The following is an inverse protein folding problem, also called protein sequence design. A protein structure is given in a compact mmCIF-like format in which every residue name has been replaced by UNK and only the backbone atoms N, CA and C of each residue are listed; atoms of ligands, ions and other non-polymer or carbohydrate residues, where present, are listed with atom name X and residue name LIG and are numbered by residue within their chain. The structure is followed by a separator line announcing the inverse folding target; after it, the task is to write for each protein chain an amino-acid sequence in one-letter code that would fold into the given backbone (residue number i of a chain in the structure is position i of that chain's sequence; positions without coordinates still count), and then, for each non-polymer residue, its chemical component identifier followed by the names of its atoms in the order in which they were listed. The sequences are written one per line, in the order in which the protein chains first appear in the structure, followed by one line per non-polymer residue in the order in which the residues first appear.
data_IF_367542254670
#
_entry.id   IF_367542254670
#
_cell.length_a   1.000
_cell.length_b   1.000
_cell.length_c   1.000
_cell.angle_alpha   90.00
_cell.angle_beta   90.00
_cell.angle_gamma   90.00
#
_symmetry.space_group_name_H-M   'P 1'
#
loop_
_entity.id
_entity.type
_entity.pdbx_description
1 polymer ?
#
# COMPACT_ATOMS: atom_id res chain seq x y z
N UNK A 1 -13.39 15.14 -26.03
CA UNK A 1 -12.34 15.58 -25.09
C UNK A 1 -12.48 14.90 -23.98
N UNK A 2 -13.50 13.74 -23.06
CA UNK A 2 -13.44 13.70 -21.69
C UNK A 2 -12.57 12.37 -21.85
N UNK A 3 -13.03 11.63 -22.60
CA UNK A 3 -12.89 10.13 -22.96
C UNK A 3 -11.23 9.80 -23.47
N UNK A 4 -10.75 11.06 -24.60
CA UNK A 4 -9.30 11.29 -24.95
C UNK A 4 -8.48 11.44 -23.93
N UNK A 5 -8.95 12.17 -22.94
CA UNK A 5 -8.43 13.11 -21.73
C UNK A 5 -7.95 11.82 -21.12
N UNK A 6 -8.92 11.11 -21.08
CA UNK A 6 -8.83 9.33 -19.78
C UNK A 6 -8.20 8.13 -20.90
N UNK A 7 -8.30 8.17 -22.42
CA UNK A 7 -7.51 7.39 -22.58
C UNK A 7 -5.82 7.83 -22.52
N UNK A 8 -5.62 8.89 -23.02
CA UNK A 8 -4.20 9.99 -22.83
C UNK A 8 -3.70 9.19 -21.15
N UNK A 9 -4.55 9.44 -20.49
CA UNK A 9 -3.63 9.32 -18.85
C UNK A 9 -3.59 7.99 -18.53
N UNK A 10 -4.35 6.75 -19.18
CA UNK A 10 -3.95 4.84 -19.60
C UNK A 10 -2.76 5.24 -20.24
N UNK A 11 -2.70 5.66 -21.28
CA UNK A 11 -1.16 5.21 -22.74
C UNK A 11 0.19 5.86 -21.30
N UNK A 12 -0.08 6.87 -21.10
CA UNK A 12 0.63 7.78 -19.90
C UNK A 12 1.12 6.68 -18.55
N UNK A 13 0.40 6.32 -17.95
CA UNK A 13 0.27 5.48 -17.09
C UNK A 13 1.30 3.97 -17.18
N UNK A 14 0.75 3.50 -18.70
CA UNK A 14 0.99 2.25 -18.97
C UNK A 14 2.84 2.03 -19.73
N UNK A 15 2.82 3.72 -20.42
CA UNK A 15 4.39 3.90 -20.59
C UNK A 15 5.27 3.72 -18.96
N UNK A 16 4.49 4.41 -18.10
CA UNK A 16 5.47 4.59 -16.55
C UNK A 16 5.46 3.32 -15.85
N UNK A 17 4.29 2.17 -16.41
CA UNK A 17 4.69 1.12 -16.05
C UNK A 17 5.70 0.28 -16.38
N UNK A 18 6.04 0.68 -17.71
CA UNK A 18 6.78 -0.24 -18.93
C UNK A 18 8.51 0.09 -18.22
N UNK A 19 8.36 1.73 -17.84
CA UNK A 19 9.50 2.87 -17.32
C UNK A 19 9.72 1.83 -15.86
N UNK A 20 8.90 1.51 -15.09
CA UNK A 20 9.52 0.61 -13.97
C UNK A 20 10.18 -0.43 -14.31
N UNK A 21 10.57 -1.18 -15.41
CA UNK A 21 11.29 -2.36 -15.25
C UNK A 21 11.09 -3.58 -14.45
N UNK A 22 12.12 -4.13 -14.29
CA UNK A 22 11.77 -5.53 -13.55
C UNK A 22 11.28 -5.50 -11.93
N UNK A 23 11.38 -4.40 -11.45
CA UNK A 23 10.82 -3.94 -9.71
C UNK A 23 9.48 -3.94 -9.79
N UNK A 24 8.94 -3.44 -10.67
CA UNK A 24 7.43 -3.51 -10.58
C UNK A 24 6.43 -4.89 -10.05
N UNK A 25 7.47 -6.05 -10.66
CA UNK A 25 7.14 -7.24 -10.63
C UNK A 25 7.20 -7.75 -9.15
N UNK A 26 7.66 -6.54 -8.26
CA UNK A 26 8.24 -7.31 -6.53
C UNK A 26 6.57 -7.58 -5.95
N UNK A 27 5.72 -6.78 -5.91
CA UNK A 27 4.17 -7.49 -5.28
C UNK A 27 4.02 -8.48 -6.06
N UNK A 28 3.77 -8.81 -7.08
CA UNK A 28 3.33 -9.99 -7.46
C UNK A 28 4.43 -11.25 -6.54
N UNK A 29 5.77 -11.23 -6.97
CA UNK A 29 6.56 -12.08 -6.43
C UNK A 29 6.77 -12.40 -5.14
N UNK A 30 6.13 -11.17 -3.93
CA UNK A 30 6.05 -11.40 -2.40
C UNK A 30 4.68 -12.08 -2.54
N UNK A 31 3.62 -11.37 -3.19
CA UNK A 31 2.30 -11.62 -2.76
C UNK A 31 1.67 -13.35 -2.95
N UNK A 32 2.02 -13.40 -4.38
CA UNK A 32 1.77 -14.89 -5.02
C UNK A 32 2.92 -15.92 -4.45
N UNK A 33 4.08 -15.83 -4.50
CA UNK A 33 4.91 -16.63 -3.96
C UNK A 33 5.29 -16.93 -2.65
N UNK A 34 5.90 -15.50 -2.08
CA UNK A 34 6.56 -15.36 -0.88
C UNK A 34 5.84 -15.89 0.29
N UNK A 35 4.56 -15.33 0.18
CA UNK A 35 3.77 -15.10 1.40
C UNK A 35 2.88 -16.51 1.18
N UNK A 36 2.28 -16.86 -0.19
CA UNK A 36 1.68 -19.05 0.02
C UNK A 36 2.75 -19.76 0.44
N UNK A 37 4.65 -19.43 0.22
CA UNK A 37 5.08 -20.26 0.73
C UNK A 37 5.56 -20.24 2.50
N UNK A 38 5.43 -19.13 2.60
CA UNK A 38 5.94 -19.08 4.26
C UNK A 38 4.44 -19.57 5.14
N UNK A 39 2.62 -19.11 4.00
CA UNK A 39 1.94 -19.89 4.88
C UNK A 39 2.15 -21.29 4.79
N UNK A 40 2.28 -22.43 4.01
CA UNK A 40 2.46 -23.59 3.45
C UNK A 40 3.65 -23.94 4.60
N UNK A 41 4.74 -23.65 4.74
CA UNK A 41 6.05 -24.15 5.67
C UNK A 41 5.46 -23.92 7.25
N UNK A 42 4.36 -22.68 7.44
CA UNK A 42 3.79 -22.49 8.86
C UNK A 42 2.72 -23.88 9.24
N UNK A 43 2.30 -23.97 8.28
CA UNK A 43 0.95 -25.25 8.19
C UNK A 43 2.11 -26.88 8.44
N UNK A 44 3.22 -26.65 7.84
CA UNK A 44 4.19 -27.93 8.01
C UNK A 44 4.69 -28.03 9.39
N UNK A 45 4.69 -27.24 10.41
CA UNK A 45 5.25 -27.05 11.58
C UNK A 45 4.20 -26.95 12.71
N UNK A 46 2.71 -27.07 12.93
CA UNK A 46 2.01 -28.07 13.73
C UNK A 46 1.74 -27.34 14.45
N UNK A 47 1.25 -25.90 14.69
CA UNK A 47 0.91 -25.08 15.49
C UNK A 47 -0.95 -24.67 15.15
N UNK A 48 -1.81 -25.28 15.18
CA UNK A 48 -2.96 -25.06 14.28
C UNK A 48 -3.35 -23.85 14.81
N UNK A 49 -3.73 -23.13 15.70
CA UNK A 49 -4.42 -22.31 16.46
C UNK A 49 -3.65 -20.73 16.14
N UNK A 50 -2.36 -20.90 16.68
CA UNK A 50 -1.23 -19.61 16.72
C UNK A 50 -1.20 -19.45 15.44
N UNK A 51 -1.57 -20.84 13.74
CA UNK A 51 -0.89 -21.01 12.91
C UNK A 51 -2.00 -19.60 11.92
N UNK A 52 -3.08 -19.62 12.25
CA UNK A 52 -4.15 -18.00 11.50
C UNK A 52 -3.94 -17.06 11.69
N UNK A 53 -3.80 -16.61 12.83
CA UNK A 53 -3.50 -15.35 13.36
C UNK A 53 -1.85 -14.85 13.15
N UNK A 54 -1.27 -15.78 12.94
CA UNK A 54 0.44 -15.45 12.70
C UNK A 54 0.39 -15.12 11.04
N UNK A 55 -0.18 -15.62 10.52
CA UNK A 55 -0.75 -15.61 9.05
C UNK A 55 -1.28 -14.18 8.68
N UNK A 56 -2.60 -14.23 9.61
CA UNK A 56 -2.94 -12.80 9.17
C UNK A 56 -2.27 -11.57 9.93
N UNK A 57 -1.59 -11.69 10.79
CA UNK A 57 -0.69 -10.38 10.91
C UNK A 57 0.22 -10.76 9.80
N UNK A 58 1.09 -11.56 8.90
CA UNK A 58 1.80 -11.28 7.96
C UNK A 58 1.53 -10.56 7.24
N UNK A 59 -0.14 -11.51 6.53
CA UNK A 59 -0.80 -10.49 5.74
C UNK A 59 -0.88 -9.09 5.85
N UNK A 60 -1.76 -8.36 6.77
CA UNK A 60 -1.52 -7.27 7.34
C UNK A 60 -0.23 -6.96 7.57
N UNK A 61 1.34 -6.87 7.35
CA UNK A 61 2.20 -6.36 7.33
C UNK A 61 2.31 -5.98 6.32
N UNK A 62 2.17 -7.27 5.51
CA UNK A 62 3.53 -7.41 4.16
C UNK A 62 2.34 -6.38 2.96
N UNK A 63 1.11 -6.91 2.78
CA UNK A 63 0.30 -6.42 1.82
C UNK A 63 0.36 -4.61 1.61
N UNK A 64 0.15 -3.68 2.66
CA UNK A 64 0.19 -2.43 3.04
C UNK A 64 1.32 -1.95 2.29
N UNK A 65 2.53 -2.61 2.43
CA UNK A 65 3.95 -2.08 2.37
C UNK A 65 4.16 -2.65 0.86
N UNK A 66 3.58 -3.83 -0.11
CA UNK A 66 3.63 -3.86 -1.34
C UNK A 66 2.29 -3.26 -2.17
N UNK A 67 1.63 -2.55 -1.90
CA UNK A 67 0.62 -1.54 -2.29
C UNK A 67 0.88 -0.36 -2.33
N UNK A 68 2.15 0.32 -1.63
CA UNK A 68 2.98 1.43 -1.78
C UNK A 68 3.89 1.16 -2.44
N UNK A 69 3.92 -0.14 -2.79
CA UNK A 69 5.37 -0.49 -4.21
C UNK A 69 5.71 0.67 -5.02
N UNK A 70 3.99 0.25 -5.64
CA UNK A 70 3.83 1.03 -7.23
C UNK A 70 3.95 2.41 -6.80
N UNK A 71 3.27 2.98 -5.92
CA UNK A 71 3.07 4.46 -5.89
C UNK A 71 4.78 5.06 -5.55
N UNK A 72 5.84 4.18 -4.87
CA UNK A 72 7.12 4.42 -4.90
C UNK A 72 7.74 5.28 -6.11
N UNK A 73 7.83 3.69 -7.11
CA UNK A 73 7.86 3.43 -8.32
C UNK A 73 7.57 5.01 -9.04
N UNK A 74 6.48 5.01 -9.15
CA UNK A 74 6.10 6.32 -9.62
C UNK A 74 6.22 7.47 -9.65
N UNK A 75 6.21 7.43 -8.34
CA UNK A 75 7.20 8.91 -7.68
C UNK A 75 8.26 9.55 -7.81
N UNK A 76 9.13 8.23 -7.40
CA UNK A 76 10.75 8.68 -7.76
C UNK A 76 11.32 9.40 -8.43
N UNK A 77 11.18 9.26 -9.87
CA UNK A 77 11.42 9.91 -11.10
C UNK A 77 10.90 11.53 -10.83
N UNK A 78 9.81 11.62 -10.12
CA UNK A 78 9.42 13.03 -10.24
C UNK A 78 9.93 13.56 -8.97
N UNK A 79 10.46 13.20 -7.93
CA UNK A 79 11.16 13.49 -6.61
C UNK A 79 13.07 13.41 -6.46
N UNK A 80 13.62 12.59 -7.59
CA UNK A 80 14.72 12.35 -7.98
C UNK A 80 15.68 13.04 -8.91
N UNK A 81 14.92 13.91 -9.57
CA UNK A 81 15.31 14.86 -10.42
C UNK A 81 15.88 16.12 -10.63
N UNK A 82 16.89 17.18 -10.49
CA UNK A 82 17.07 18.42 -10.83
C UNK A 82 17.14 18.19 -12.42
N UNK A 83 16.13 19.14 -13.10
CA UNK A 83 16.26 20.31 -14.29
C UNK A 83 15.82 18.90 -16.13
N UNK A 84 16.20 17.51 -15.52
CA UNK A 84 16.06 17.13 -17.53
C UNK A 84 15.52 16.40 -17.85
N UNK A 85 14.70 15.83 -17.30
CA UNK A 85 13.63 14.48 -17.98
C UNK A 85 12.02 15.35 -17.45
N UNK A 86 12.03 16.30 -17.64
CA UNK A 86 10.66 16.82 -17.03
C UNK A 86 9.54 17.07 -18.54
N UNK A 87 10.02 16.58 -19.72
CA UNK A 87 9.10 17.06 -20.65
C UNK A 87 8.28 15.59 -20.68
N UNK A 88 8.16 14.41 -20.01
CA UNK A 88 7.38 13.14 -20.38
C UNK A 88 6.74 12.62 -19.14
N UNK A 89 7.09 13.22 -17.99
CA UNK A 89 6.62 12.51 -16.87
C UNK A 89 5.72 13.91 -16.35
N UNK A 90 4.45 14.10 -16.12
CA UNK A 90 3.40 14.63 -15.80
C UNK A 90 3.98 14.81 -14.07
N UNK A 91 3.70 16.32 -13.59
CA UNK A 91 4.48 16.09 -12.44
C UNK A 91 3.49 16.09 -11.69
N UNK A 92 2.37 16.13 -11.57
CA UNK A 92 1.18 15.72 -10.93
C UNK A 92 0.36 14.19 -11.31
N UNK A 93 0.72 13.01 -9.81
CA UNK A 93 0.74 11.89 -9.78
C UNK A 93 -0.56 11.46 -9.00
N UNK A 94 -1.24 11.81 -8.40
CA UNK A 94 -2.50 11.54 -7.38
C UNK A 94 -3.07 10.39 -8.50
N UNK A 95 -3.56 11.13 -9.59
CA UNK A 95 -4.57 9.88 -10.15
C UNK A 95 -3.73 8.33 -10.74
N UNK A 96 -2.39 8.86 -10.92
CA UNK A 96 -1.89 7.39 -11.12
C UNK A 96 -1.28 6.32 -10.06
N UNK A 97 -1.35 7.57 -8.79
CA UNK A 97 -1.63 6.54 -7.36
C UNK A 97 -2.70 5.47 -7.31
N UNK A 98 -3.72 6.24 -7.54
CA UNK A 98 -4.99 5.93 -7.45
C UNK A 98 -5.18 5.07 -8.44
N UNK A 99 -4.71 4.92 -9.40
CA UNK A 99 -4.88 3.58 -10.66
C UNK A 99 -3.77 2.65 -10.18
N UNK A 100 -2.67 2.53 -9.82
CA UNK A 100 -1.90 1.54 -9.13
C UNK A 100 -2.10 1.22 -8.02
N UNK A 101 -3.27 1.76 -7.29
CA UNK A 101 -3.57 1.27 -6.29
C UNK A 101 -4.84 0.31 -6.12
N UNK A 102 -5.72 0.77 -7.28
CA UNK A 102 -7.08 -0.54 -7.94
C UNK A 102 -6.56 -1.00 -8.96
N UNK A 103 -5.04 -0.94 -9.14
CA UNK A 103 -4.42 -2.51 -10.01
C UNK A 103 -3.71 -3.36 -8.83
N UNK A 104 -3.32 -2.93 -7.71
CA UNK A 104 -2.85 -3.72 -6.98
C UNK A 104 -4.21 -4.60 -6.34
N UNK A 105 -5.22 -3.74 -5.85
CA UNK A 105 -6.29 -4.57 -5.55
C UNK A 105 -6.67 -5.68 -6.10
N UNK A 106 -6.56 -5.30 -7.63
CA UNK A 106 -7.01 -6.43 -8.82
C UNK A 106 -6.11 -7.08 -8.75
N UNK A 107 -5.14 -6.98 -8.24
CA UNK A 107 -4.11 -8.19 -8.65
C UNK A 107 -4.01 -8.93 -7.34
N UNK A 108 -4.29 -8.86 -6.15
CA UNK A 108 -4.35 -9.43 -4.52
C UNK A 108 -5.48 -10.11 -4.29
N UNK A 109 -6.77 -9.55 -5.08
CA UNK A 109 -8.58 -10.42 -4.67
C UNK A 109 -7.96 -11.82 -5.22
N UNK A 110 -7.67 -12.50 -6.16
CA UNK A 110 -7.58 -13.83 -6.51
C UNK A 110 -6.80 -14.90 -5.28
N UNK A 111 -5.62 -13.40 -4.27
CA UNK A 111 -5.28 -14.63 -3.58
C UNK A 111 -5.97 -14.56 -2.28
N UNK A 112 -6.79 -13.40 -2.00
CA UNK A 112 -7.64 -13.45 -1.00
C UNK A 112 -8.75 -14.41 -1.07
N UNK A 113 -9.51 -14.34 -1.94
CA UNK A 113 -10.54 -15.02 -2.50
C UNK A 113 -10.01 -17.15 -2.03
N UNK A 114 -8.58 -17.26 -2.72
CA UNK A 114 -8.23 -18.54 -2.04
C UNK A 114 -7.73 -18.58 -0.71
N UNK A 115 -7.46 -17.72 0.00
CA UNK A 115 -7.14 -17.84 1.24
C UNK A 115 -8.52 -17.92 2.08
N UNK A 116 -10.08 -17.61 1.79
CA UNK A 116 -11.67 -17.43 1.94
C UNK A 116 -11.67 -19.14 1.79
N UNK A 117 -11.44 -19.56 1.01
CA UNK A 117 -11.73 -20.53 0.61
C UNK A 117 -11.08 -22.40 0.95
N UNK A 118 -9.96 -21.43 1.38
CA UNK A 118 -9.08 -22.66 2.20
C UNK A 118 -9.38 -22.67 4.06
N UNK A 119 -10.08 -21.10 4.41
CA UNK A 119 -9.92 -21.16 5.68
C UNK A 119 -11.70 -20.51 5.62
N UNK A 120 -12.87 -21.02 5.34
CA UNK A 120 -13.89 -20.46 5.45
C UNK A 120 -14.27 -19.80 7.07
N UNK A 121 -14.14 -20.92 8.42
CA UNK A 121 -14.51 -21.11 9.37
C UNK A 121 -13.85 -19.52 9.97
N UNK A 122 -12.93 -19.20 9.73
CA UNK A 122 -11.76 -18.70 10.36
C UNK A 122 -11.50 -16.76 9.89
N UNK A 123 -11.89 -16.67 8.55
CA UNK A 123 -11.61 -15.50 7.87
C UNK A 123 -12.61 -15.01 7.10
N UNK A 124 -13.24 -13.96 7.69
CA UNK A 124 -14.13 -13.08 7.05
C UNK A 124 -13.93 -12.13 5.94
N UNK A 125 -14.75 -11.68 5.17
CA UNK A 125 -14.87 -10.71 4.19
C UNK A 125 -14.73 -9.23 4.91
N UNK A 126 -15.08 -9.18 6.13
CA UNK A 126 -14.95 -7.60 6.58
C UNK A 126 -12.91 -7.95 6.24
N UNK A 127 -12.53 -8.72 7.17
CA UNK A 127 -11.35 -8.61 7.09
C UNK A 127 -10.14 -8.33 6.39
N UNK A 128 -11.09 -8.95 5.08
CA UNK A 128 -10.47 -8.26 3.48
C UNK A 128 -10.50 -6.87 3.70
N UNK A 129 -11.79 -6.34 3.58
CA UNK A 129 -12.09 -4.84 3.43
C UNK A 129 -11.49 -4.10 4.35
N UNK A 130 -10.81 -4.47 5.76
CA UNK A 130 -9.68 -3.73 6.97
C UNK A 130 -8.76 -3.76 5.97
N UNK A 131 -7.96 -4.90 5.20
CA UNK A 131 -6.94 -4.86 4.37
C UNK A 131 -7.02 -4.19 3.56
N UNK A 132 -8.11 -3.73 2.51
CA UNK A 132 -8.03 -2.87 1.37
C UNK A 132 -7.65 -1.64 1.58
N UNK A 133 -8.57 -1.47 2.80
CA UNK A 133 -8.37 0.12 3.68
C UNK A 133 -6.99 0.31 4.04
N UNK A 134 -5.97 -0.50 4.13
CA UNK A 134 -4.62 -0.60 4.59
C UNK A 134 -3.89 -0.31 3.76
N UNK A 135 -4.07 -1.15 2.78
CA UNK A 135 -3.69 -0.91 1.46
C UNK A 135 -3.34 0.43 0.70
N UNK A 136 -4.88 0.70 0.66
CA UNK A 136 -4.96 2.46 0.27
C UNK A 136 -4.15 3.51 0.96
N UNK A 137 -4.27 3.34 2.51
CA UNK A 137 -3.80 4.36 3.15
C UNK A 137 -2.04 4.02 3.14
N UNK A 138 -1.53 3.01 2.91
CA UNK A 138 -0.23 2.93 3.09
C UNK A 138 0.43 3.87 1.20
N UNK A 139 -0.52 3.45 0.50
CA UNK A 139 -0.17 3.98 -0.78
C UNK A 139 -0.33 5.46 -0.75
N UNK A 140 -1.22 6.20 -0.42
CA UNK A 140 -1.46 7.51 -0.08
C UNK A 140 -0.29 8.29 1.14
N UNK A 141 0.14 7.79 2.16
CA UNK A 141 0.93 8.27 2.89
C UNK A 141 2.05 8.16 2.29
N UNK A 142 2.84 6.84 1.70
CA UNK A 142 3.61 7.07 1.02
C UNK A 142 4.13 7.95 -0.06
N UNK A 143 2.92 8.79 -1.05
CA UNK A 143 2.88 9.62 -1.58
C UNK A 143 2.91 10.80 -0.94
N UNK A 144 2.03 11.31 -0.03
CA UNK A 144 2.13 12.63 0.81
C UNK A 144 3.43 12.58 1.49
N UNK A 145 3.97 11.73 2.33
CA UNK A 145 5.45 11.63 2.58
C UNK A 145 5.95 12.14 1.58
N UNK A 146 6.29 11.53 0.61
CA UNK A 146 7.38 11.92 -0.28
C UNK A 146 7.19 13.10 -1.10
N UNK A 147 5.95 13.84 -1.61
CA UNK A 147 5.80 15.09 -1.54
C UNK A 147 6.18 16.04 -0.70
N UNK A 148 6.02 15.81 0.82
CA UNK A 148 6.47 16.59 1.72
C UNK A 148 7.75 16.59 2.02
N UNK A 149 9.03 15.73 2.14
CA UNK A 149 9.96 15.35 2.01
C UNK A 149 10.55 15.37 1.12
N UNK A 150 10.24 15.09 0.15
CA UNK A 150 11.09 15.48 -1.32
C UNK A 150 11.97 13.81 -1.19
N UNK A 151 11.36 12.80 -0.70
CA UNK A 151 12.29 11.88 -0.53
C UNK A 151 11.43 9.96 -0.32
N UNK A 152 11.37 9.07 -1.56
CA UNK A 152 10.65 8.01 -1.31
C UNK A 152 11.41 7.14 -0.58
N UNK A 153 12.63 6.86 -0.15
CA UNK A 153 13.03 6.30 0.90
C UNK A 153 12.58 6.72 2.37
N UNK A 154 12.30 7.92 2.44
CA UNK A 154 11.52 8.51 4.13
C UNK A 154 10.43 8.33 3.99
N UNK A 155 9.26 8.29 2.80
CA UNK A 155 8.35 8.07 2.97
C UNK A 155 7.74 6.11 3.51
N UNK A 156 8.67 5.38 2.93
CA UNK A 156 8.83 3.84 2.80
C UNK A 156 9.04 3.21 4.56
N UNK A 157 10.15 4.15 5.26
CA UNK A 157 10.46 4.17 6.41
C UNK A 157 9.14 4.54 7.21
N UNK A 158 8.68 5.53 6.84
CA UNK A 158 7.16 6.30 7.88
C UNK A 158 6.46 4.96 7.87
N UNK A 159 6.37 4.35 6.44
CA UNK A 159 5.34 4.00 6.18
C UNK A 159 5.58 2.46 7.19
N UNK A 160 6.22 1.86 6.92
CA UNK A 160 7.09 0.48 7.70
C UNK A 160 7.28 0.59 9.18
N UNK A 161 7.40 1.75 9.77
CA UNK A 161 7.34 2.22 11.24
C UNK A 161 5.61 2.06 11.59
N UNK A 162 4.70 3.09 10.91
CA UNK A 162 3.07 2.94 10.66
C UNK A 162 2.80 1.26 10.86
N UNK A 163 3.07 0.57 10.02
CA UNK A 163 2.28 -0.71 9.62
C UNK A 163 3.16 -1.49 10.84
N UNK A 164 4.64 -1.15 11.58
CA UNK A 164 5.22 -2.02 13.07
C UNK A 164 4.03 -1.86 13.88
N UNK A 165 3.92 -0.20 13.71
CA UNK A 165 3.25 -0.01 14.95
C UNK A 165 1.75 -0.82 15.17
N UNK A 166 1.24 -0.62 13.84
CA UNK A 166 -0.35 -1.37 14.06
C UNK A 166 -0.64 -2.64 13.82
N UNK A 167 0.36 -3.67 13.41
CA UNK A 167 0.59 -5.04 13.74
C UNK A 167 1.47 -5.97 14.56
N UNK A 168 2.39 -4.67 15.10
CA UNK A 168 2.93 -5.01 15.98
C UNK A 168 2.62 -5.34 17.14
N UNK A 169 3.24 -6.35 18.44
CA UNK A 169 2.95 -6.23 19.37
C UNK A 169 3.08 -4.97 20.39
N UNK A 170 3.27 -3.90 19.96
CA UNK A 170 3.48 -2.47 20.37
C UNK A 170 1.82 -1.84 20.73
N UNK A 171 0.94 -2.56 19.80
CA UNK A 171 -0.25 -1.65 20.17
C UNK A 171 -0.57 -2.32 21.34
N UNK A 172 -0.71 -4.12 21.86
CA UNK A 172 -0.87 -4.34 23.20
C UNK A 172 -0.10 -3.87 24.53
N UNK A 173 1.71 -3.73 24.14
CA UNK A 173 2.33 -2.77 25.24
C UNK A 173 1.52 -1.74 25.37
N UNK A 174 1.12 -0.99 24.42
CA UNK A 174 0.81 0.40 24.95
C UNK A 174 -0.73 0.57 25.27
N UNK A 175 -1.96 -0.11 24.59
CA UNK A 175 -3.31 -0.56 24.78
C UNK A 175 -3.33 -1.07 26.23
N UNK A 176 -2.73 -2.51 26.50
CA UNK A 176 -2.42 -2.70 28.14
C UNK A 176 -2.43 -2.06 29.24
N UNK A 177 -1.03 -0.65 28.87
CA UNK A 177 -0.48 0.16 30.05
C UNK A 177 -1.18 1.45 29.94
N UNK A 178 -1.75 2.33 28.79
CA UNK A 178 -2.23 3.39 29.07
C UNK A 178 -3.90 3.45 28.15
N UNK A 179 -4.43 2.47 28.64
CA UNK A 179 -6.14 2.22 28.63
C UNK A 179 -6.24 3.06 27.46
N UNK A 180 -5.44 3.34 26.21
CA UNK A 180 -6.16 3.96 25.11
C UNK A 180 -7.03 3.26 24.15
N UNK A 181 -7.97 3.55 24.32
CA UNK A 181 -9.50 3.26 23.06
C UNK A 181 -9.03 3.12 21.69
N UNK A 182 -8.14 2.38 20.92
CA UNK A 182 -7.33 2.18 20.07
C UNK A 182 -8.39 2.33 18.96
N UNK A 183 -9.32 1.35 19.12
CA UNK A 183 -10.23 0.64 18.10
C UNK A 183 -10.86 2.49 17.68
N UNK A 184 -11.20 3.58 18.16
CA UNK A 184 -11.48 4.54 17.46
C UNK A 184 -10.27 5.57 16.66
N UNK A 185 -8.87 5.30 17.18
CA UNK A 185 -7.90 6.17 16.58
C UNK A 185 -7.59 5.42 15.15
N UNK A 186 -7.52 3.65 15.22
CA UNK A 186 -7.13 3.41 14.25
C UNK A 186 -7.83 2.74 13.25
N UNK A 187 -9.32 2.69 13.62
CA UNK A 187 -10.53 2.38 12.89
C UNK A 187 -10.14 2.57 11.33
N UNK A 188 -10.94 1.71 10.49
CA UNK A 188 -11.44 1.77 8.90
C UNK A 188 -11.31 3.34 8.68
N UNK A 189 -12.38 3.95 9.55
CA UNK A 189 -12.85 5.51 9.19
C UNK A 189 -10.97 6.28 8.82
N UNK A 190 -10.45 6.46 9.81
CA UNK A 190 -9.85 7.04 10.44
C UNK A 190 -8.14 6.95 9.25
N UNK A 191 -8.35 6.06 9.00
CA UNK A 191 -7.57 5.48 7.93
C UNK A 191 -7.85 6.29 6.77
N UNK A 192 -9.15 5.66 5.99
CA UNK A 192 -9.30 6.48 5.08
C UNK A 192 -9.60 8.05 4.97
N UNK A 193 -9.62 8.26 5.95
CA UNK A 193 -9.87 10.00 5.96
C UNK A 193 -8.37 10.39 5.89
N UNK A 194 -6.97 10.03 6.67
CA UNK A 194 -5.84 10.14 7.05
C UNK A 194 -5.45 9.89 5.98
N UNK A 195 -5.35 8.43 4.67
CA UNK A 195 -5.10 8.75 3.51
C UNK A 195 -5.41 9.72 2.48
N UNK A 196 -6.61 10.41 2.47
CA UNK A 196 -7.47 11.10 1.13
C UNK A 196 -6.65 12.40 1.93
N UNK A 197 -6.58 12.86 3.31
CA UNK A 197 -5.50 13.70 3.64
C UNK A 197 -4.52 13.70 2.73
N UNK A 198 -3.79 12.92 2.77
CA UNK A 198 -2.22 12.76 2.63
C UNK A 198 -2.12 12.90 1.25
N UNK A 199 -3.26 12.23 0.64
CA UNK A 199 -3.35 12.17 -1.16
C UNK A 199 -3.86 13.97 -1.26
N UNK A 200 -4.14 14.43 -0.92
CA UNK A 200 -4.65 16.41 -0.82
C UNK A 200 -3.42 16.86 -1.14
N UNK A 201 -2.90 16.33 0.31
CA UNK A 201 -1.22 17.36 0.22
C UNK A 201 -0.43 17.10 -0.30
N UNK A 202 -0.47 15.80 -0.36
CA UNK A 202 0.72 15.35 -2.06
C UNK A 202 0.07 15.82 -3.22
N UNK A 203 -0.93 16.20 -3.52
CA UNK A 203 -1.31 17.07 -4.51
C UNK A 203 -1.13 18.38 -4.72
N UNK A 204 -1.25 19.15 -3.88
CA UNK A 204 -1.22 20.26 -3.19
C UNK A 204 0.33 20.86 -3.37
N UNK A 205 1.24 20.27 -2.97
CA UNK A 205 2.74 20.13 -2.89
C UNK A 205 2.57 20.35 -4.60
N UNK A 206 2.40 19.32 -5.27
CA UNK A 206 3.26 18.91 -6.71
C UNK A 206 2.52 20.41 -7.54
N UNK A 207 1.31 20.48 -7.36
CA UNK A 207 0.48 22.07 -8.28
C UNK A 207 1.39 23.00 -7.65
N UNK A 208 1.53 23.21 -6.40
CA UNK A 208 2.23 24.52 -6.05
C UNK A 208 3.19 24.84 -6.72
N UNK A 209 4.07 23.94 -7.37
CA UNK A 209 5.99 23.76 -7.42
C UNK A 209 6.50 24.08 -6.89
N UNK A 210 5.90 23.59 -5.39
CA UNK A 210 7.01 23.56 -4.27
C UNK A 210 7.96 22.08 -4.14
N UNK A 211 7.97 21.94 -5.82
CA UNK A 211 8.85 20.52 -5.83
C UNK A 211 9.60 20.65 -7.53
#
# INVERSE_FOLDING_TARGET
MLIEKIMNRFDRTALQWRGMGPLKYLPFLVCYVLVPVTIYILQSAGTTYHLLDTMWNQIALIYPIMAAWWTALCVEPVMGQEGELFGLYERNKWVDVLIYFVLYDIMIVPVCLWIMNRWPDYIYPEDFIGLFIQCFFSACLVYGIACLVRSVAVSFLAMLIFNLFQNGRISYILVDNLDLQTGNIFGPAALILAGVICLILGKEMQERGNL
#
